data_IF_200235432468
#
_entry.id   IF_200235432468
#
_cell.length_a   1.000
_cell.length_b   1.000
_cell.length_c   1.000
_cell.angle_alpha   90.00
_cell.angle_beta   90.00
_cell.angle_gamma   90.00
#
_symmetry.space_group_name_H-M   'P 1'
#
loop_
_entity.id
_entity.type
_entity.pdbx_description
1 polymer ?
#
# COMPACT_ATOMS: atom_id res chain seq x y z
N UNK A 1 -31.84 -15.16 -9.78
CA UNK A 1 -31.42 -14.43 -10.55
C UNK A 1 -31.93 -13.34 -11.43
N UNK A 2 -32.42 -12.08 -10.44
CA UNK A 2 -32.78 -10.63 -11.49
C UNK A 2 -32.11 -9.66 -10.95
N UNK A 3 -32.24 -8.85 -11.88
CA UNK A 3 -32.21 -7.59 -12.24
C UNK A 3 -33.14 -6.40 -11.16
N UNK A 4 -32.35 -5.23 -10.19
CA UNK A 4 -32.75 -4.75 -9.77
C UNK A 4 -32.23 -3.52 -9.92
N UNK A 5 -33.39 -2.39 -9.66
CA UNK A 5 -33.29 -0.72 -10.00
C UNK A 5 -31.78 -0.37 -9.51
N UNK A 6 -30.80 0.36 -9.85
CA UNK A 6 -29.85 1.14 -9.40
C UNK A 6 -30.31 2.62 -8.72
N UNK A 7 -31.09 2.75 -8.57
CA UNK A 7 -31.79 4.54 -7.98
C UNK A 7 -33.56 3.94 -7.94
N UNK A 8 -33.58 4.28 -6.71
CA UNK A 8 -35.03 3.93 -5.82
C UNK A 8 -35.18 4.88 -4.82
N UNK A 9 -36.47 5.79 -5.02
CA UNK A 9 -36.98 6.88 -4.24
C UNK A 9 -38.63 6.68 -3.82
N UNK A 10 -38.96 6.43 -2.91
CA UNK A 10 -40.59 6.21 -2.58
C UNK A 10 -40.73 4.79 -3.54
N UNK A 11 -40.42 3.98 -3.45
CA UNK A 11 -40.21 2.63 -4.09
C UNK A 11 -40.80 2.91 -5.37
N UNK A 12 -40.35 4.05 -6.50
CA UNK A 12 -40.15 4.25 -6.85
C UNK A 12 -38.58 4.04 -8.43
N UNK A 13 -38.47 3.72 -9.52
CA UNK A 13 -37.31 3.84 -9.86
C UNK A 13 -37.02 5.29 -10.67
N UNK A 14 -36.06 5.88 -10.64
CA UNK A 14 -35.35 7.18 -10.64
C UNK A 14 -34.86 7.29 -11.79
N UNK A 15 -34.11 5.95 -12.31
CA UNK A 15 -33.51 5.60 -13.36
C UNK A 15 -33.25 4.54 -13.76
N UNK A 16 -33.68 3.84 -14.70
CA UNK A 16 -33.72 2.22 -15.78
C UNK A 16 -32.42 1.94 -15.71
N UNK A 17 -31.30 1.79 -14.62
CA UNK A 17 -29.90 1.00 -14.88
C UNK A 17 -30.79 0.05 -14.21
N UNK A 18 -30.63 -1.48 -14.39
CA UNK A 18 -30.53 -2.68 -14.40
C UNK A 18 -29.08 -3.10 -13.78
N UNK A 19 -28.90 -3.68 -12.53
CA UNK A 19 -27.93 -4.25 -11.72
C UNK A 19 -28.20 -5.63 -11.72
N UNK A 20 -27.42 -6.68 -11.47
CA UNK A 20 -27.59 -7.95 -11.05
C UNK A 20 -27.66 -7.62 -9.02
N UNK A 21 -28.78 -8.45 -8.70
CA UNK A 21 -29.20 -8.64 -7.36
C UNK A 21 -27.81 -8.92 -6.40
N UNK A 22 -27.07 -10.15 -6.94
CA UNK A 22 -26.16 -10.84 -6.71
C UNK A 22 -25.23 -10.57 -7.06
N UNK A 23 -24.69 -11.55 -7.92
CA UNK A 23 -23.53 -10.87 -8.99
C UNK A 23 -23.69 -11.68 -10.33
N UNK A 24 -22.96 -10.73 -11.17
CA UNK A 24 -22.63 -10.62 -12.18
C UNK A 24 -21.38 -10.95 -13.08
N UNK A 25 -21.87 -11.96 -14.23
CA UNK A 25 -20.83 -12.98 -14.83
C UNK A 25 -20.88 -12.49 -15.88
N UNK A 26 -19.97 -11.67 -16.83
CA UNK A 26 -19.70 -11.13 -17.96
C UNK A 26 -21.23 -10.56 -18.56
N UNK A 27 -21.76 -9.96 -17.56
CA UNK A 27 -23.53 -9.44 -18.00
C UNK A 27 -24.33 -10.14 -17.73
N UNK A 28 -24.46 -11.28 -16.96
CA UNK A 28 -25.16 -12.14 -16.68
C UNK A 28 -25.68 -12.26 -15.31
N UNK A 29 -26.55 -12.24 -14.73
CA UNK A 29 -26.82 -12.34 -13.35
C UNK A 29 -26.66 -14.09 -12.95
N UNK A 30 -25.90 -13.88 -11.41
CA UNK A 30 -25.42 -15.38 -10.94
C UNK A 30 -25.76 -15.29 -9.57
N UNK A 31 -25.46 -16.43 -9.29
CA UNK A 31 -25.78 -16.83 -7.72
C UNK A 31 -24.46 -16.67 -6.87
N UNK A 32 -23.52 -17.27 -7.65
CA UNK A 32 -22.10 -16.95 -6.97
C UNK A 32 -21.56 -17.52 -8.43
N UNK A 33 -19.87 -17.52 -8.31
CA UNK A 33 -19.05 -17.03 -9.13
C UNK A 33 -18.29 -18.82 -9.53
N UNK A 34 -18.39 -18.89 -10.96
CA UNK A 34 -17.73 -20.24 -11.03
C UNK A 34 -16.47 -20.49 -9.86
N UNK A 35 -16.57 -21.71 -9.03
CA UNK A 35 -15.43 -21.94 -8.09
C UNK A 35 -13.87 -22.09 -9.18
N UNK A 36 -12.72 -22.13 -8.36
CA UNK A 36 -11.93 -22.07 -8.71
C UNK A 36 -11.07 -23.45 -9.19
N UNK A 37 -11.82 -24.22 -8.42
CA UNK A 37 -11.34 -25.86 -8.37
C UNK A 37 -12.60 -26.80 -8.52
N UNK A 38 -13.00 -27.69 -9.14
CA UNK A 38 -13.77 -28.78 -9.55
C UNK A 38 -13.22 -30.05 -9.16
N UNK A 39 -14.44 -30.79 -8.72
CA UNK A 39 -14.31 -32.25 -8.51
C UNK A 39 -14.33 -33.13 -9.86
N UNK A 40 -13.14 -33.74 -9.99
CA UNK A 40 -12.96 -34.55 -11.38
C UNK A 40 -13.15 -36.34 -10.73
N UNK A 41 -14.25 -36.72 -10.94
CA UNK A 41 -14.79 -37.92 -10.15
C UNK A 41 -14.22 -38.81 -10.99
N UNK A 42 -13.22 -39.08 -12.21
CA UNK A 42 -11.97 -40.08 -12.48
C UNK A 42 -10.94 -39.81 -11.75
N UNK A 43 -10.47 -39.03 -11.43
CA UNK A 43 -9.42 -38.91 -10.73
C UNK A 43 -9.52 -38.94 -8.67
N UNK A 44 -10.82 -38.41 -8.40
CA UNK A 44 -11.34 -38.64 -6.90
C UNK A 44 -10.94 -37.67 -6.47
N UNK A 45 -10.80 -36.23 -7.40
CA UNK A 45 -9.55 -35.00 -6.59
C UNK A 45 -9.78 -33.71 -7.13
N UNK A 46 -9.46 -32.62 -6.29
CA UNK A 46 -10.16 -31.43 -6.43
C UNK A 46 -8.87 -30.72 -7.96
N UNK A 47 -9.35 -30.42 -9.21
CA UNK A 47 -8.71 -29.84 -10.21
C UNK A 47 -8.74 -28.74 -10.21
N UNK A 48 -7.87 -27.64 -10.67
CA UNK A 48 -7.99 -26.10 -11.48
C UNK A 48 -9.51 -26.18 -12.48
N UNK A 49 -10.36 -25.19 -11.89
CA UNK A 49 -11.42 -24.72 -13.23
C UNK A 49 -11.32 -23.81 -14.02
N UNK A 50 -10.82 -24.26 -15.45
CA UNK A 50 -10.43 -23.25 -16.39
C UNK A 50 -11.84 -22.02 -16.85
N UNK A 51 -12.81 -22.49 -16.02
CA UNK A 51 -13.53 -21.31 -15.94
C UNK A 51 -13.82 -20.70 -15.00
N UNK A 52 -13.14 -20.49 -13.94
CA UNK A 52 -12.88 -20.26 -12.52
C UNK A 52 -12.66 -18.63 -12.72
N UNK A 53 -13.45 -18.20 -11.48
CA UNK A 53 -13.64 -16.75 -11.44
C UNK A 53 -13.39 -15.98 -10.13
N UNK A 54 -12.65 -15.16 -9.91
CA UNK A 54 -12.65 -14.60 -8.53
C UNK A 54 -13.87 -13.57 -8.07
N UNK A 55 -14.40 -13.74 -6.57
CA UNK A 55 -15.31 -12.63 -6.55
C UNK A 55 -14.58 -11.44 -6.37
N UNK A 56 -14.83 -9.78 -7.17
CA UNK A 56 -14.51 -8.91 -6.94
C UNK A 56 -16.03 -8.14 -6.52
N UNK A 57 -16.18 -7.70 -5.39
CA UNK A 57 -17.50 -6.45 -5.49
C UNK A 57 -18.67 -7.50 -5.53
N UNK A 58 -19.35 -7.02 -6.98
CA UNK A 58 -20.55 -7.64 -7.37
C UNK A 58 -20.05 -8.81 -8.63
N UNK A 59 -19.19 -8.66 -9.13
CA UNK A 59 -18.55 -9.15 -10.26
C UNK A 59 -17.77 -10.36 -10.06
N UNK A 60 -17.86 -11.02 -10.93
CA UNK A 60 -17.05 -12.60 -11.80
C UNK A 60 -15.99 -12.04 -12.41
N UNK A 61 -14.29 -11.91 -11.96
CA UNK A 61 -13.61 -11.44 -12.39
C UNK A 61 -12.81 -12.73 -12.69
N UNK A 62 -11.66 -12.96 -14.14
CA UNK A 62 -10.49 -13.68 -14.40
C UNK A 62 -9.09 -13.46 -13.35
N UNK A 63 -9.26 -12.04 -13.17
CA UNK A 63 -7.70 -12.10 -12.31
C UNK A 63 -8.64 -10.52 -11.01
N UNK A 64 -7.73 -10.76 -10.17
CA UNK A 64 -7.95 -10.18 -9.34
C UNK A 64 -7.43 -8.33 -9.81
N UNK A 65 -7.79 -7.29 -9.69
CA UNK A 65 -7.57 -5.75 -9.64
C UNK A 65 -5.76 -5.84 -9.10
N UNK A 66 -5.11 -5.63 -9.55
CA UNK A 66 -3.40 -5.85 -9.23
C UNK A 66 -3.27 -4.98 -7.37
N UNK A 67 -4.29 -4.21 -7.23
CA UNK A 67 -4.31 -3.32 -5.98
C UNK A 67 -4.86 -4.47 -4.89
N UNK A 68 -5.16 -5.24 -5.14
CA UNK A 68 -6.10 -5.92 -4.61
C UNK A 68 -5.61 -7.45 -3.58
N UNK A 69 -5.62 -8.16 -2.68
CA UNK A 69 -5.03 -9.33 -2.62
C UNK A 69 -5.87 -10.51 -2.93
N UNK A 70 -5.66 -12.03 -2.72
CA UNK A 70 -6.26 -12.87 -3.25
C UNK A 70 -6.38 -13.63 -2.28
N UNK A 71 -7.55 -13.93 -2.06
CA UNK A 71 -7.69 -14.89 -0.75
C UNK A 71 -8.88 -15.69 -1.20
N UNK A 72 -8.96 -17.23 -1.40
CA UNK A 72 -9.42 -18.12 -1.45
C UNK A 72 -10.15 -17.70 -3.12
N UNK A 73 -11.18 -17.74 -3.56
CA UNK A 73 -11.96 -17.31 -4.66
C UNK A 73 -12.40 -16.13 -4.94
N UNK A 74 -11.91 -14.98 -3.95
CA UNK A 74 -12.35 -13.77 -3.58
C UNK A 74 -10.96 -12.51 -3.57
N UNK A 75 -11.38 -11.51 -4.23
CA UNK A 75 -10.46 -10.07 -4.19
C UNK A 75 -10.65 -9.32 -3.13
N UNK A 76 -9.90 -9.04 -2.09
CA UNK A 76 -10.01 -8.84 -0.26
C UNK A 76 -8.62 -7.71 -0.60
N UNK A 77 -9.10 -6.76 0.10
CA UNK A 77 -8.00 -5.34 0.46
C UNK A 77 -7.47 -5.77 1.71
N UNK A 78 -8.10 -6.80 2.56
CA UNK A 78 -6.74 -7.20 3.73
C UNK A 78 -7.38 -8.88 3.71
N UNK A 79 -6.67 -9.41 4.23
CA UNK A 79 -6.48 -10.81 4.42
C UNK A 79 -7.32 -10.71 5.84
N UNK A 80 -8.24 -12.34 5.76
CA UNK A 80 -9.51 -12.45 7.27
C UNK A 80 -8.10 -12.31 8.15
N UNK A 81 -8.99 -12.33 9.38
CA UNK A 81 -7.94 -13.05 10.54
C UNK A 81 -7.50 -14.51 10.83
N UNK A 82 -5.97 -14.21 11.01
CA UNK A 82 -5.18 -15.58 11.05
C UNK A 82 -4.55 -16.13 9.99
N UNK A 83 -5.18 -14.75 8.76
CA UNK A 83 -3.84 -14.70 7.71
C UNK A 83 -3.42 -13.45 7.47
N UNK A 84 -2.50 -13.45 6.76
CA UNK A 84 -1.63 -12.49 6.26
C UNK A 84 -0.51 -12.76 4.89
N UNK A 85 -0.70 -11.36 4.09
CA UNK A 85 0.02 -11.09 3.28
C UNK A 85 1.76 -10.99 3.26
N UNK A 86 2.54 -11.85 2.90
CA UNK A 86 3.80 -11.71 3.30
C UNK A 86 4.62 -10.92 2.25
N UNK A 87 4.82 -9.43 2.12
CA UNK A 87 5.10 -9.10 1.17
C UNK A 87 6.48 -9.58 0.70
N UNK A 88 7.25 -10.56 1.27
CA UNK A 88 8.68 -10.57 1.41
C UNK A 88 8.69 -11.59 -0.34
N UNK A 89 7.50 -12.28 -0.42
CA UNK A 89 6.97 -13.40 -1.49
C UNK A 89 6.61 -12.58 -2.63
N UNK A 90 6.79 -13.02 -3.96
CA UNK A 90 5.87 -12.20 -5.08
C UNK A 90 4.69 -13.00 -5.54
N UNK A 91 3.82 -12.86 -4.32
CA UNK A 91 3.02 -13.57 -4.40
C UNK A 91 1.30 -12.48 -3.88
N UNK A 92 0.58 -12.25 -4.61
CA UNK A 92 -0.65 -11.10 -3.62
C UNK A 92 -1.88 -12.43 -2.95
N UNK A 93 -1.33 -13.15 -2.82
CA UNK A 93 -1.74 -14.38 -1.85
C UNK A 93 -1.73 -14.31 -0.27
N UNK A 94 -3.33 -14.15 0.39
CA UNK A 94 -3.27 -14.18 1.68
C UNK A 94 -3.00 -15.56 2.25
N UNK A 95 -1.96 -15.95 3.17
CA UNK A 95 -1.62 -16.97 4.01
C UNK A 95 -1.28 -16.97 5.26
N UNK A 96 -2.06 -17.94 5.74
CA UNK A 96 -2.60 -18.75 6.90
C UNK A 96 -0.73 -17.99 8.29
N UNK A 97 -1.11 -17.51 8.94
CA UNK A 97 0.38 -17.35 10.08
C UNK A 97 0.42 -18.39 10.66
N UNK A 98 1.58 -18.75 10.58
CA UNK A 98 3.19 -19.68 11.43
C UNK A 98 2.69 -18.94 13.11
N UNK A 99 1.82 -18.88 13.67
CA UNK A 99 1.80 -18.05 15.08
C UNK A 99 1.08 -17.13 14.91
N UNK A 100 1.72 -15.98 15.67
CA UNK A 100 0.90 -14.76 15.95
C UNK A 100 1.27 -14.13 14.40
N UNK A 101 0.30 -13.62 14.16
CA UNK A 101 0.18 -13.13 12.68
C UNK A 101 0.53 -11.19 13.15
N UNK A 102 1.57 -10.98 12.16
CA UNK A 102 1.78 -9.26 12.44
C UNK A 102 0.52 -8.42 12.81
N UNK A 103 1.36 -7.26 13.46
CA UNK A 103 0.41 -6.72 13.89
C UNK A 103 -0.14 -5.35 12.50
N UNK A 104 -0.87 -5.87 11.33
CA UNK A 104 -1.43 -5.17 10.48
C UNK A 104 -2.51 -3.98 10.60
N UNK A 105 -1.96 -2.65 10.12
CA UNK A 105 -2.86 -1.60 10.40
C UNK A 105 -2.97 -0.65 9.90
N UNK A 106 -4.80 -0.06 9.82
CA UNK A 106 -5.28 0.61 8.50
C UNK A 106 -5.23 1.85 8.34
N UNK A 107 -4.05 2.80 7.28
CA UNK A 107 -4.05 4.00 6.73
C UNK A 107 -4.51 4.32 5.48
N UNK A 108 -6.11 4.93 5.93
CA UNK A 108 -7.16 5.09 4.60
C UNK A 108 -7.46 6.27 4.72
N UNK A 109 -6.77 7.19 5.96
CA UNK A 109 -7.12 9.07 5.76
C UNK A 109 -5.77 9.20 5.62
N UNK A 110 -5.46 10.67 5.40
CA UNK A 110 -4.46 11.85 5.88
C UNK A 110 -4.02 11.71 7.39
N UNK A 111 -3.09 11.31 7.85
CA UNK A 111 -2.24 11.38 9.39
C UNK A 111 -3.01 12.51 9.99
N UNK A 112 -3.24 12.24 11.34
CA UNK A 112 -3.46 12.79 12.02
C UNK A 112 -2.48 12.40 13.35
N UNK A 113 -2.04 13.49 14.62
CA UNK A 113 -1.48 12.65 15.71
C UNK A 113 -2.18 12.07 16.25
N UNK A 114 -3.51 11.19 16.45
CA UNK A 114 -4.52 10.32 16.99
C UNK A 114 -4.41 9.27 16.09
N UNK A 115 -4.11 9.42 14.55
CA UNK A 115 -3.91 8.52 14.00
C UNK A 115 -2.39 7.98 14.23
N UNK A 116 -1.92 8.21 14.41
CA UNK A 116 -0.06 8.26 14.02
C UNK A 116 0.44 7.26 15.95
N UNK A 117 -0.16 8.17 16.73
CA UNK A 117 0.10 7.45 18.17
C UNK A 117 -1.11 6.11 18.00
N UNK A 118 -1.66 5.84 17.20
CA UNK A 118 -2.57 4.47 17.36
C UNK A 118 -1.95 3.63 16.29
N UNK A 119 -0.76 3.78 15.75
CA UNK A 119 0.15 3.11 15.00
C UNK A 119 1.12 2.31 15.56
N UNK A 120 1.13 2.67 17.03
CA UNK A 120 2.26 2.16 17.77
C UNK A 120 2.45 0.74 18.01
N UNK A 121 3.71 -0.13 17.44
CA UNK A 121 3.70 -1.56 17.36
C UNK A 121 3.13 -2.06 16.02
N UNK A 122 2.49 -1.38 15.25
CA UNK A 122 2.33 -2.09 13.92
C UNK A 122 3.69 -2.06 13.40
N UNK A 123 3.64 -3.85 12.70
CA UNK A 123 4.41 -4.24 12.04
C UNK A 123 4.17 -4.13 10.67
N UNK A 124 3.09 -4.09 10.13
CA UNK A 124 2.33 -3.46 8.58
C UNK A 124 1.69 -2.58 8.66
N UNK A 125 2.20 -1.65 7.43
CA UNK A 125 0.95 -0.79 7.53
C UNK A 125 -0.24 -1.00 5.95
N UNK A 126 -0.91 -1.42 5.75
CA UNK A 126 -1.85 -1.40 4.53
C UNK A 126 -2.70 0.28 4.26
N UNK A 127 -1.52 0.73 3.41
CA UNK A 127 -2.20 1.87 3.30
C UNK A 127 -0.95 2.52 3.13
N UNK A 128 -1.07 3.98 3.20
CA UNK A 128 0.42 4.77 2.81
C UNK A 128 0.78 5.35 4.00
N UNK A 129 1.81 6.18 4.17
CA UNK A 129 2.34 7.24 4.49
C UNK A 129 2.68 8.34 4.26
N UNK A 130 1.74 9.00 4.45
CA UNK A 130 2.05 10.67 4.01
C UNK A 130 2.15 11.64 5.04
N UNK A 131 3.29 12.27 5.33
CA UNK A 131 4.18 13.35 6.05
C UNK A 131 3.72 14.51 5.61
N UNK A 132 3.43 15.86 6.32
CA UNK A 132 3.22 16.91 5.38
C UNK A 132 3.29 17.90 6.95
N UNK A 133 3.74 18.79 6.26
CA UNK A 133 3.99 20.35 7.38
C UNK A 133 2.56 20.74 7.74
N UNK A 134 2.05 20.59 6.52
CA UNK A 134 0.65 21.27 6.91
C UNK A 134 -0.41 20.86 8.54
N UNK A 135 -0.12 19.25 8.28
CA UNK A 135 0.00 18.56 9.27
C UNK A 135 0.30 18.53 10.74
N UNK A 136 1.66 18.69 10.36
CA UNK A 136 2.94 18.85 12.01
C UNK A 136 2.35 20.36 12.27
N UNK A 137 2.07 21.07 11.56
CA UNK A 137 1.58 22.58 12.25
C UNK A 137 -0.04 23.12 12.33
N UNK A 138 -0.33 22.00 12.61
CA UNK A 138 -2.42 21.95 13.29
C UNK A 138 -2.41 21.93 14.35
N UNK A 139 -2.87 22.84 14.53
CA UNK A 139 -3.49 23.28 16.31
C UNK A 139 -4.52 22.27 16.33
N UNK A 140 -5.49 21.96 15.88
CA UNK A 140 -6.20 20.58 15.74
C UNK A 140 -6.48 19.47 16.13
N UNK A 141 -5.69 18.90 15.75
CA UNK A 141 -5.14 17.39 15.85
C UNK A 141 -3.36 16.53 14.68
N UNK A 142 -2.60 18.16 14.80
CA UNK A 142 -1.82 17.73 14.49
C UNK A 142 -0.54 16.92 15.15
N UNK A 143 0.73 16.50 14.62
CA UNK A 143 1.99 15.62 15.18
C UNK A 143 3.33 16.39 15.13
N UNK A 144 3.70 16.21 16.06
CA UNK A 144 5.07 16.13 16.54
C UNK A 144 6.36 15.44 16.04
N UNK A 145 7.54 15.54 15.81
CA UNK A 145 8.53 14.92 15.43
C UNK A 145 8.44 13.35 16.28
N UNK A 146 8.25 13.52 17.29
CA UNK A 146 8.29 12.57 18.59
C UNK A 146 7.25 11.40 18.05
N UNK A 147 6.06 12.00 17.72
CA UNK A 147 4.75 10.97 17.36
C UNK A 147 5.04 10.23 16.36
N UNK A 148 6.01 11.00 15.20
CA UNK A 148 6.36 9.73 14.18
C UNK A 148 7.17 8.49 14.95
N UNK A 149 7.80 8.39 15.92
CA UNK A 149 8.28 7.04 16.35
C UNK A 149 7.22 5.75 16.72
N UNK A 150 6.10 6.57 16.48
CA UNK A 150 4.41 5.45 16.33
C UNK A 150 5.22 4.61 15.05
N UNK A 151 5.70 4.45 14.08
CA UNK A 151 5.80 4.16 12.65
C UNK A 151 7.20 3.34 13.09
N UNK A 152 8.34 3.25 14.05
CA UNK A 152 9.40 2.91 14.04
C UNK A 152 9.31 1.20 14.19
N UNK A 153 8.36 0.53 14.62
CA UNK A 153 8.12 -1.26 14.54
C UNK A 153 7.85 -1.56 13.17
N UNK A 154 7.27 -0.66 11.82
CA UNK A 154 7.02 -0.89 10.57
C UNK A 154 8.22 -1.18 10.07
N UNK A 155 7.43 -2.46 9.58
CA UNK A 155 8.31 -2.87 8.03
C UNK A 155 8.03 -3.32 7.13
N UNK A 156 6.97 -3.05 6.79
CA UNK A 156 6.21 -2.82 5.10
C UNK A 156 5.47 -2.09 5.16
N UNK A 157 5.15 -1.07 3.97
CA UNK A 157 4.16 -0.46 3.64
C UNK A 157 3.28 -0.87 2.03
N UNK A 158 2.16 -1.02 2.30
CA UNK A 158 1.14 -1.58 0.97
C UNK A 158 1.45 -0.91 -0.15
N UNK A 159 1.26 0.93 -0.05
CA UNK A 159 1.21 1.63 -1.11
C UNK A 159 2.27 2.55 -0.96
N UNK A 160 2.52 3.43 -0.43
CA UNK A 160 3.90 4.58 -0.95
C UNK A 160 3.96 5.18 0.10
N UNK A 161 5.42 6.10 0.13
CA UNK A 161 5.48 7.00 1.47
C UNK A 161 5.97 8.43 1.02
N UNK A 162 4.97 9.12 1.54
CA UNK A 162 5.67 10.44 0.54
C UNK A 162 6.19 11.36 2.38
N UNK A 163 7.13 12.43 1.89
CA UNK A 163 7.33 13.13 3.05
C UNK A 163 7.95 14.34 2.49
N UNK A 164 6.90 15.49 3.00
CA UNK A 164 7.73 16.99 3.02
C UNK A 164 6.65 17.89 3.65
N UNK A 165 7.74 17.99 4.86
CA UNK A 165 7.47 18.85 5.63
C UNK A 165 8.18 20.09 5.86
N UNK A 166 8.96 20.67 4.62
CA UNK A 166 9.60 21.78 4.84
C UNK A 166 10.72 22.12 6.09
N UNK A 167 10.51 23.09 6.21
CA UNK A 167 11.38 23.70 7.87
C UNK A 167 11.03 23.13 9.18
N UNK A 168 10.01 22.09 9.20
CA UNK A 168 9.43 21.66 10.29
C UNK A 168 10.19 20.26 10.16
N UNK A 169 10.81 19.66 9.09
CA UNK A 169 11.78 17.92 8.71
C UNK A 169 12.58 17.63 9.92
N UNK A 170 12.50 16.13 10.14
CA UNK A 170 13.47 15.59 11.15
C UNK A 170 14.80 15.87 10.23
N UNK A 171 15.90 15.41 11.54
CA UNK A 171 17.52 15.30 10.73
C UNK A 171 17.60 14.15 10.08
N UNK A 172 17.05 13.12 10.45
CA UNK A 172 17.12 11.97 9.75
C UNK A 172 15.40 11.17 9.44
N UNK A 173 15.05 10.39 8.76
CA UNK A 173 14.03 9.19 8.91
C UNK A 173 14.13 8.14 9.59
N UNK A 174 14.53 8.00 10.87
CA UNK A 174 15.03 6.86 11.35
C UNK A 174 13.38 6.21 12.45
N UNK A 175 13.19 6.91 11.53
CA UNK A 175 11.78 6.85 12.31
C UNK A 175 11.06 5.49 11.29
N UNK A 176 11.44 5.73 10.50
CA UNK A 176 11.56 4.12 9.60
C UNK A 176 12.37 3.32 9.29
N UNK A 177 13.82 3.41 10.25
CA UNK A 177 14.56 2.66 10.17
C UNK A 177 14.11 0.86 9.70
N UNK A 178 13.31 0.53 10.63
CA UNK A 178 13.21 -1.06 10.36
C UNK A 178 12.21 -1.09 8.83
N UNK A 179 11.68 0.01 8.25
CA UNK A 179 11.21 -0.50 6.78
C UNK A 179 11.50 -0.82 5.91
N UNK A 180 11.59 -2.32 5.69
CA UNK A 180 12.20 -3.07 4.56
C UNK A 180 11.51 -3.02 3.43
N UNK A 181 9.95 -2.96 3.13
CA UNK A 181 9.49 -3.26 1.98
C UNK A 181 8.33 -2.07 1.45
N UNK A 182 8.51 -1.50 0.32
CA UNK A 182 7.25 -1.02 0.12
C UNK A 182 6.67 -1.60 -1.44
N UNK A 183 5.22 -2.00 -1.06
CA UNK A 183 4.55 -2.69 -2.01
C UNK A 183 4.14 -1.74 -3.17
N UNK A 184 4.23 -0.82 -3.09
CA UNK A 184 3.63 0.05 -4.47
C UNK A 184 2.33 -0.07 -5.40
N UNK A 185 1.25 -0.72 -4.22
CA UNK A 185 -0.04 -0.98 -5.09
C UNK A 185 -1.18 0.10 -5.47
N UNK A 186 -0.36 1.32 -4.17
CA UNK A 186 -0.57 2.42 -4.89
C UNK A 186 0.37 4.08 -5.25
N UNK A 187 0.44 4.88 -5.74
CA UNK A 187 1.39 5.59 -5.64
C UNK A 187 1.22 7.12 -5.55
N UNK A 188 2.21 7.50 -5.14
CA UNK A 188 2.10 9.17 -5.41
C UNK A 188 1.61 9.45 -7.21
N UNK A 189 1.45 10.90 -7.51
CA UNK A 189 1.22 10.85 -8.97
C UNK A 189 0.74 9.76 -9.76
N UNK A 190 0.83 8.50 -9.49
CA UNK A 190 0.80 7.28 -10.00
C UNK A 190 1.72 7.04 -10.62
N UNK A 191 3.11 7.07 -9.91
CA UNK A 191 4.59 7.09 -10.62
C UNK A 191 5.04 6.83 -9.45
N UNK A 192 5.35 7.77 -8.00
CA UNK A 192 6.10 7.42 -7.26
C UNK A 192 6.00 6.35 -5.50
N UNK A 193 6.55 5.51 -5.61
CA UNK A 193 6.16 4.62 -3.80
C UNK A 193 7.28 5.24 -3.21
N UNK A 194 8.07 5.88 -3.16
CA UNK A 194 8.57 7.01 -2.43
C UNK A 194 8.99 8.54 -2.58
N UNK A 195 8.80 9.36 -2.00
CA UNK A 195 9.00 10.54 -2.46
C UNK A 195 9.08 11.36 -1.53
N UNK A 196 10.48 11.78 -1.16
CA UNK A 196 11.07 12.63 -0.54
C UNK A 196 11.29 13.84 -0.95
N UNK A 197 10.64 15.21 -0.50
CA UNK A 197 10.64 16.78 -1.08
C UNK A 197 10.38 17.36 -0.44
N UNK A 198 11.76 18.24 -0.76
CA UNK A 198 11.33 19.87 0.11
C UNK A 198 11.40 19.34 1.70
N UNK A 199 12.25 19.26 2.21
CA UNK A 199 12.77 18.53 3.67
C UNK A 199 14.33 19.22 3.94
N UNK A 200 13.98 20.63 4.43
CA UNK A 200 15.06 21.84 4.67
C UNK A 200 15.91 20.70 5.61
N UNK A 201 15.83 20.46 6.93
CA UNK A 201 16.80 20.14 7.48
C UNK A 201 16.66 18.81 7.56
N UNK A 202 16.74 17.85 6.43
CA UNK A 202 16.89 16.53 6.84
C UNK A 202 18.42 16.72 6.04
N UNK A 203 19.32 15.55 6.48
CA UNK A 203 20.71 16.11 6.32
C UNK A 203 21.07 14.03 6.01
N UNK A 204 20.18 13.04 6.58
CA UNK A 204 20.34 11.73 5.85
C UNK A 204 18.99 11.08 5.77
N UNK A 205 19.13 9.96 5.06
CA UNK A 205 17.61 9.26 4.65
C UNK A 205 17.15 8.36 6.04
N UNK A 206 18.24 7.89 6.27
CA UNK A 206 18.09 7.11 7.76
C UNK A 206 16.92 5.50 7.69
N UNK A 207 17.02 5.41 6.52
CA UNK A 207 16.22 3.89 6.33
C UNK A 207 16.75 2.97 5.91
N UNK A 208 17.84 2.73 6.83
CA UNK A 208 18.48 1.82 7.22
C UNK A 208 18.49 0.17 6.32
N UNK A 209 17.48 -0.47 6.95
CA UNK A 209 16.58 -1.37 6.32
C UNK A 209 15.79 -1.63 4.98
N UNK A 210 15.94 -0.37 4.66
CA UNK A 210 14.78 -0.86 3.21
C UNK A 210 15.66 -1.47 2.50
N UNK A 211 15.38 -3.03 1.84
CA UNK A 211 15.62 -4.01 0.94
C UNK A 211 14.99 -3.91 -0.42
N UNK A 212 13.70 -3.59 -0.77
CA UNK A 212 12.95 -3.14 -1.59
C UNK A 212 11.81 -2.79 -1.36
N UNK A 213 11.76 -2.08 -3.18
CA UNK A 213 10.33 -1.58 -3.54
C UNK A 213 9.69 -2.16 -4.80
N UNK A 214 8.91 -2.92 -4.65
CA UNK A 214 8.27 -3.81 -5.70
C UNK A 214 7.86 -3.24 -6.90
N UNK A 215 6.76 -2.22 -6.64
CA UNK A 215 6.53 -1.25 -7.88
C UNK A 215 6.22 0.45 -7.46
N UNK A 216 6.99 1.21 -8.30
CA UNK A 216 6.78 2.91 -8.64
C UNK A 216 8.20 3.10 -8.70
N UNK A 217 8.19 4.23 -8.96
CA UNK A 217 9.66 4.86 -8.68
C UNK A 217 9.73 5.59 -7.79
N UNK A 218 11.27 6.17 -7.16
CA UNK A 218 11.89 7.12 -6.58
C UNK A 218 11.87 8.92 -6.92
N UNK A 219 11.66 9.09 -5.76
CA UNK A 219 11.90 10.63 -6.05
C UNK A 219 12.68 11.43 -4.77
N UNK A 220 13.81 11.90 -4.67
CA UNK A 220 14.25 12.34 -3.54
C UNK A 220 14.71 14.11 -4.14
N UNK A 221 14.33 14.83 -3.68
CA UNK A 221 14.52 16.25 -4.36
C UNK A 221 14.28 17.61 -3.43
N UNK A 222 15.07 18.29 -3.87
CA UNK A 222 14.83 19.80 -2.70
C UNK A 222 14.86 19.26 -1.26
N UNK A 223 15.88 18.49 -1.15
CA UNK A 223 16.35 18.38 0.54
C UNK A 223 17.67 18.95 0.35
N UNK A 224 17.69 20.03 1.08
CA UNK A 224 18.86 21.19 0.84
C UNK A 224 20.14 20.77 1.34
N UNK A 225 19.73 19.93 3.09
CA UNK A 225 20.46 19.62 3.44
C UNK A 225 21.11 18.02 3.05
N UNK A 226 20.65 17.37 2.31
CA UNK A 226 20.29 15.82 2.25
C UNK A 226 21.85 15.55 1.81
N UNK A 227 22.41 14.85 2.61
CA UNK A 227 23.50 13.83 1.91
C UNK A 227 23.60 12.45 1.47
N UNK A 228 24.03 11.73 0.95
CA UNK A 228 23.99 10.47 0.75
C UNK A 228 23.27 9.59 0.13
N UNK A 229 22.13 10.59 -0.74
CA UNK A 229 21.14 9.81 -1.41
C UNK A 229 21.49 9.21 -2.30
N UNK A 230 22.63 9.59 -3.17
CA UNK A 230 23.40 9.35 -4.56
C UNK A 230 23.81 8.21 -4.30
N UNK A 231 24.82 7.54 -2.81
CA UNK A 231 25.46 6.48 -2.96
C UNK A 231 24.69 5.46 -2.85
N UNK A 232 22.85 5.20 -2.27
CA UNK A 232 22.67 4.24 -2.75
C UNK A 232 22.47 3.58 -3.93
N UNK A 233 22.54 2.42 -4.00
CA UNK A 233 22.60 1.47 -4.87
C UNK A 233 20.72 1.33 -5.57
N UNK A 234 20.50 2.06 -6.06
CA UNK A 234 18.62 2.08 -5.90
C UNK A 234 18.29 1.23 -6.65
N UNK A 235 19.09 0.59 -7.92
CA UNK A 235 18.69 -0.51 -8.87
C UNK A 235 18.50 -1.82 -8.43
N UNK A 236 19.21 -1.79 -6.89
CA UNK A 236 18.71 -3.02 -6.17
C UNK A 236 17.82 -3.10 -5.60
N UNK A 237 17.18 -2.21 -5.49
CA UNK A 237 16.00 -1.69 -4.65
C UNK A 237 14.78 -1.79 -5.24
N UNK A 238 14.81 -1.05 -6.24
CA UNK A 238 13.62 -0.48 -6.87
C UNK A 238 13.44 -1.76 -8.24
N UNK A 239 11.78 -1.94 -8.63
CA UNK A 239 12.03 -2.57 -9.68
C UNK A 239 12.53 -2.41 -10.82
N UNK A 240 13.21 -3.32 -12.06
CA UNK A 240 13.83 -3.30 -13.62
C UNK A 240 13.10 -1.97 -14.19
N UNK A 241 11.94 -1.85 -14.57
CA UNK A 241 11.28 -0.50 -14.90
C UNK A 241 10.86 0.50 -14.23
N UNK A 242 11.55 0.61 -12.95
CA UNK A 242 11.48 1.97 -12.50
C UNK A 242 12.86 2.76 -12.70
N UNK A 243 12.27 3.86 -11.82
CA UNK A 243 13.55 5.15 -11.75
C UNK A 243 13.63 5.66 -10.69
N UNK A 244 15.45 5.94 -9.84
CA UNK A 244 15.43 6.52 -9.10
C UNK A 244 15.66 7.89 -9.23
N UNK A 245 15.37 9.47 -9.17
CA UNK A 245 15.48 10.59 -9.57
C UNK A 245 15.85 11.40 -8.39
N UNK A 246 17.49 11.12 -7.91
CA UNK A 246 17.95 11.91 -7.12
C UNK A 246 18.25 13.41 -7.36
N UNK A 247 17.77 14.27 -7.00
CA UNK A 247 17.92 16.11 -7.69
C UNK A 247 18.00 16.58 -6.65
N UNK A 248 18.74 18.05 -6.95
CA UNK A 248 18.82 19.52 -6.28
C UNK A 248 18.90 19.27 -4.45
N UNK A 249 19.97 17.94 -4.15
CA UNK A 249 19.77 18.02 -3.02
C UNK A 249 21.50 18.05 -2.53
N UNK A 250 21.65 18.20 -1.39
CA UNK A 250 23.07 18.77 -0.80
C UNK A 250 24.31 17.27 -1.06
N UNK A 251 24.23 16.22 -1.95
CA UNK A 251 24.76 15.29 -2.40
C UNK A 251 26.16 15.72 -3.05
N UNK A 252 26.11 16.19 -3.80
CA UNK A 252 27.09 17.23 -4.45
C UNK A 252 28.20 17.35 -4.02
N UNK A 253 28.33 18.38 -2.48
CA UNK A 253 28.80 19.04 -2.08
C UNK A 253 29.20 18.44 -0.45
N UNK A 254 28.35 17.31 -0.33
CA UNK A 254 28.58 16.68 1.24
C UNK A 254 30.55 16.10 1.11
N UNK A 255 30.86 16.41 2.34
CA UNK A 255 32.65 16.20 2.42
C UNK A 255 33.42 17.26 1.91
N UNK A 256 33.28 18.60 1.71
CA UNK A 256 33.59 19.72 1.15
C UNK A 256 34.19 20.43 2.76
N UNK A 257 33.84 19.77 3.65
CA UNK A 257 34.09 20.57 4.75
C UNK A 257 34.73 19.17 6.04
N UNK A 258 35.59 18.34 5.47
CA UNK A 258 35.77 17.28 6.73
C UNK A 258 37.21 17.26 6.80
#
# INVERSE_FOLDING_TARGET
MKLVPVAVRDGVPISVWLACRELSLDGVCVHQCPPMMVHDSKKGMLVPNPKGRYVYDRYCVEECPKELLVERDACVRHCSVGSHHDMTKDSRRCEPCKGVCPKVCQVTKALTGSILRNLTGCEEIDGFIDIQDSKMNSNVDGYTREDLNALKSVRMISEYVQIATQTVSPRNLSFLENLEFIEGRNLVTSRFALAINKNDNLEQLGLRNLKKIKAGSVIITENHGLCYAKTIQWDKIIAPTAQAVISKNMDNKCGRYQ
#
